data_IF_088952292068
#
_entry.id   IF_088952292068
#
_cell.length_a   1.000
_cell.length_b   1.000
_cell.length_c   1.000
_cell.angle_alpha   90.00
_cell.angle_beta   90.00
_cell.angle_gamma   90.00
#
_symmetry.space_group_name_H-M   'P 1'
#
loop_
_entity.id
_entity.type
_entity.pdbx_description
1 polymer ?
#
# COMPACT_ATOMS: atom_id res chain seq x y z
N UNK A 1 -1.47 -14.09 5.67
CA UNK A 1 -0.50 -13.82 6.56
C UNK A 1 -0.20 -12.16 6.80
N UNK A 2 0.53 -11.58 7.67
CA UNK A 2 0.93 -10.16 7.70
C UNK A 2 2.30 -10.64 6.91
N UNK A 3 2.56 -9.55 6.04
CA UNK A 3 4.17 -9.83 5.25
C UNK A 3 4.29 -8.33 4.77
N UNK A 4 5.86 -8.54 4.63
CA UNK A 4 6.64 -7.47 3.79
C UNK A 4 6.25 -7.61 2.45
N UNK A 5 6.45 -6.68 1.07
CA UNK A 5 6.52 -6.64 0.42
C UNK A 5 7.54 -7.86 0.00
N UNK A 6 7.19 -8.76 -1.44
CA UNK A 6 8.07 -9.45 -2.16
C UNK A 6 8.97 -9.01 -3.07
N UNK A 7 9.88 -9.57 -3.89
CA UNK A 7 11.03 -9.11 -4.62
C UNK A 7 10.59 -8.09 -5.71
N UNK A 8 9.26 -9.16 -6.18
CA UNK A 8 8.71 -8.38 -7.19
C UNK A 8 7.96 -7.20 -7.23
N UNK A 9 7.29 -7.26 -5.92
CA UNK A 9 6.29 -5.89 -5.35
C UNK A 9 7.41 -4.99 -4.97
N UNK A 10 8.72 -5.17 -4.25
CA UNK A 10 9.88 -3.98 -4.24
C UNK A 10 10.52 -3.55 -5.67
N UNK A 11 10.54 -4.49 -6.86
CA UNK A 11 10.98 -4.07 -8.34
C UNK A 11 9.86 -2.92 -8.68
N UNK A 12 8.62 -3.83 -8.48
CA UNK A 12 7.39 -2.44 -8.96
C UNK A 12 7.21 -1.27 -8.60
N UNK A 13 7.51 -1.36 -7.01
CA UNK A 13 7.94 -0.20 -6.70
C UNK A 13 9.20 0.90 -7.12
N UNK A 14 10.24 0.21 -6.96
CA UNK A 14 11.44 0.81 -7.35
C UNK A 14 11.44 1.44 -8.84
N UNK A 15 10.30 1.11 -9.66
CA UNK A 15 10.36 1.26 -10.82
C UNK A 15 9.46 2.86 -11.01
N UNK A 16 8.42 2.75 -10.08
CA UNK A 16 7.78 3.99 -9.91
C UNK A 16 8.08 5.24 -9.15
N UNK A 17 8.36 4.50 -7.69
CA UNK A 17 8.66 5.43 -6.42
C UNK A 17 10.71 5.84 -6.81
N UNK A 18 11.06 4.92 -7.43
CA UNK A 18 12.82 4.89 -7.11
C UNK A 18 13.45 4.43 -5.83
N UNK A 19 14.15 5.55 -5.15
CA UNK A 19 14.65 4.96 -3.65
C UNK A 19 13.83 6.01 -2.80
N UNK A 20 12.98 6.38 -3.51
CA UNK A 20 12.49 7.70 -2.87
C UNK A 20 11.23 7.25 -1.48
N UNK A 21 10.86 6.04 -1.69
CA UNK A 21 9.90 5.21 -0.74
C UNK A 21 10.74 4.00 0.11
N UNK A 22 10.60 3.88 1.17
CA UNK A 22 10.91 3.07 2.00
C UNK A 22 10.36 1.72 2.18
N UNK A 23 10.52 1.21 1.30
CA UNK A 23 9.61 0.02 0.96
C UNK A 23 10.04 -1.55 2.45
N UNK A 24 10.66 -1.04 3.16
CA UNK A 24 11.08 -1.83 4.22
C UNK A 24 10.34 -1.68 5.55
N UNK A 25 9.61 -0.71 5.23
CA UNK A 25 8.80 -0.37 6.74
C UNK A 25 7.82 -1.03 6.19
N UNK A 26 7.07 -1.19 4.67
CA UNK A 26 5.81 -1.54 4.68
C UNK A 26 5.17 -3.15 4.84
N UNK A 27 4.38 -2.95 5.01
CA UNK A 27 3.59 -4.54 5.37
C UNK A 27 1.87 -4.36 4.96
N UNK A 28 1.77 -5.54 4.69
CA UNK A 28 0.79 -6.10 3.55
C UNK A 28 -0.47 -6.74 4.66
N UNK A 29 -1.65 -6.08 5.04
CA UNK A 29 -2.38 -6.90 6.16
C UNK A 29 -3.11 -7.27 5.39
N UNK A 30 -3.71 -8.84 5.75
CA UNK A 30 -4.98 -9.27 4.93
C UNK A 30 -5.92 -9.11 5.88
N UNK A 31 -6.97 -7.80 5.13
CA UNK A 31 -8.34 -7.43 5.90
C UNK A 31 -9.24 -8.55 6.09
N UNK A 32 -9.53 -8.43 7.39
CA UNK A 32 -10.56 -9.31 8.17
C UNK A 32 -12.10 -9.06 7.29
N UNK A 33 -13.13 -9.75 6.83
CA UNK A 33 -14.29 -9.69 6.03
C UNK A 33 -14.92 -8.56 7.34
N UNK A 34 -16.05 -7.91 7.07
CA UNK A 34 -15.94 -7.38 5.23
C UNK A 34 -15.28 -6.15 4.38
N UNK A 35 -14.09 -6.21 5.38
CA UNK A 35 -13.58 -5.01 4.28
C UNK A 35 -12.96 -5.71 3.16
N UNK A 36 -13.45 -4.92 2.32
CA UNK A 36 -13.28 -5.02 1.04
C UNK A 36 -12.55 -4.50 0.09
N UNK A 37 -11.86 -3.29 0.23
CA UNK A 37 -11.12 -1.77 -0.39
C UNK A 37 -9.72 -2.01 0.29
N UNK A 38 -8.57 -1.90 -0.52
CA UNK A 38 -7.41 -1.73 0.42
C UNK A 38 -7.41 0.02 0.62
N UNK A 39 -6.45 0.12 1.51
CA UNK A 39 -6.19 1.31 2.07
C UNK A 39 -5.49 1.29 2.59
N UNK A 40 -4.26 2.37 3.14
CA UNK A 40 -3.38 2.72 4.27
C UNK A 40 -3.99 3.42 5.24
N UNK A 41 -3.52 2.89 6.46
CA UNK A 41 -3.86 3.62 7.44
C UNK A 41 -3.19 4.73 8.00
N UNK A 42 -1.98 4.49 7.52
CA UNK A 42 -0.76 5.36 8.27
C UNK A 42 0.39 4.28 8.65
N UNK A 43 1.42 5.19 9.29
CA UNK A 43 2.67 4.97 9.99
C UNK A 43 2.12 4.15 11.40
N UNK A 44 2.12 3.17 11.51
CA UNK A 44 1.82 2.60 13.18
C UNK A 44 2.90 1.48 13.78
N UNK A 45 3.85 1.83 14.75
CA UNK A 45 4.62 1.50 15.79
C UNK A 45 6.06 1.11 14.30
N UNK A 46 6.66 2.21 13.89
CA UNK A 46 7.33 2.11 12.92
C UNK A 46 7.33 1.44 11.63
N UNK A 47 5.81 1.00 10.99
CA UNK A 47 5.56 0.14 10.02
C UNK A 47 4.47 0.96 9.28
N UNK A 48 4.96 0.93 8.31
CA UNK A 48 3.64 1.49 6.82
C UNK A 48 2.92 0.64 6.50
N UNK A 49 1.74 0.56 7.10
CA UNK A 49 0.76 -0.95 7.05
C UNK A 49 -0.15 -0.13 5.86
N UNK A 50 -0.45 -1.37 4.66
CA UNK A 50 -1.56 -1.62 4.10
C UNK A 50 -2.50 -2.90 4.19
N UNK A 51 -3.66 -1.98 4.56
CA UNK A 51 -5.00 -3.22 4.79
C UNK A 51 -5.19 -3.75 3.48
N UNK A 52 -5.27 -5.13 2.73
CA UNK A 52 -5.78 -5.43 1.78
C UNK A 52 -6.53 -6.46 1.64
N UNK A 53 -7.65 -6.35 1.16
CA UNK A 53 -8.95 -7.80 0.94
C UNK A 53 -8.29 -8.56 0.59
N UNK A 54 -8.43 -9.69 2.07
CA UNK A 54 -7.60 -11.08 1.77
C UNK A 54 -8.08 -11.80 0.83
N UNK A 55 -8.96 -12.24 -0.05
CA UNK A 55 -9.41 -12.53 -1.14
C UNK A 55 -8.62 -12.03 -2.15
N UNK A 56 -8.73 -11.00 -2.39
CA UNK A 56 -7.50 -10.35 -3.75
C UNK A 56 -6.24 -10.01 -3.34
N UNK A 57 -5.63 -10.56 -1.82
CA UNK A 57 -3.81 -10.34 -1.57
C UNK A 57 -3.59 -11.61 -2.48
N UNK A 58 -2.36 -11.54 -3.59
CA UNK A 58 -1.80 -12.49 -4.02
C UNK A 58 -0.57 -12.83 -3.08
N UNK A 59 -0.15 -14.00 -3.46
CA UNK A 59 1.13 -14.36 -2.91
C UNK A 59 2.30 -13.21 -3.66
N UNK A 60 2.41 -13.26 -4.48
CA UNK A 60 2.71 -11.87 -5.15
C UNK A 60 2.42 -11.15 -6.13
N UNK A 61 1.78 -9.46 -5.60
CA UNK A 61 0.94 -8.73 -6.70
C UNK A 61 1.88 -7.96 -7.59
N UNK A 62 3.24 -8.37 -7.76
CA UNK A 62 3.77 -7.89 -9.14
C UNK A 62 3.65 -9.00 -10.02
N UNK A 63 3.15 -10.13 -10.19
CA UNK A 63 2.54 -11.71 -10.92
C UNK A 63 1.82 -11.41 -10.92
N UNK A 64 0.64 -11.13 -10.58
CA UNK A 64 -0.71 -10.71 -10.54
C UNK A 64 -1.24 -9.73 -11.80
N UNK A 65 -2.55 -10.25 -12.28
CA UNK A 65 -3.09 -9.31 -13.22
C UNK A 65 -3.15 -7.51 -12.74
N UNK A 66 -2.73 -6.74 -13.72
CA UNK A 66 -2.47 -5.82 -14.12
C UNK A 66 -3.68 -4.93 -12.79
N UNK A 67 -4.56 -5.07 -13.48
CA UNK A 67 -5.60 -4.29 -12.07
C UNK A 67 -4.86 -4.07 -10.80
N UNK A 68 -4.77 -5.67 -10.61
CA UNK A 68 -3.99 -5.60 -8.60
C UNK A 68 -2.78 -4.79 -8.95
N UNK A 69 -1.88 -5.15 -9.64
CA UNK A 69 -0.77 -4.04 -9.71
C UNK A 69 -0.59 -2.90 -9.60
N UNK A 70 -1.64 -2.44 -10.17
CA UNK A 70 -2.41 -0.64 -10.25
C UNK A 70 -2.80 -0.56 -9.47
N UNK A 71 -3.46 -1.69 -8.79
CA UNK A 71 -4.03 -1.24 -7.22
C UNK A 71 -2.82 -0.83 -5.99
N UNK A 72 -1.60 -1.88 -6.06
CA UNK A 72 -0.63 -1.80 -5.68
C UNK A 72 -0.03 -0.89 -5.58
N UNK A 73 0.09 0.24 -6.75
CA UNK A 73 0.85 1.01 -6.83
C UNK A 73 0.36 2.23 -6.36
N UNK A 74 -0.78 2.59 -6.72
CA UNK A 74 -2.25 3.19 -6.17
C UNK A 74 -1.70 3.28 -4.42
N UNK A 75 -1.52 2.19 -3.63
CA UNK A 75 -1.74 2.08 -2.17
C UNK A 75 -0.05 2.86 -1.74
N UNK A 76 0.66 2.39 -2.87
CA UNK A 76 2.10 2.59 -2.40
C UNK A 76 2.66 4.31 -2.58
N UNK A 77 1.30 4.74 -3.54
CA UNK A 77 1.66 6.07 -3.32
C UNK A 77 1.54 6.61 -2.05
N UNK A 78 0.20 6.60 -1.13
CA UNK A 78 -0.35 6.45 -0.10
C UNK A 78 0.74 6.71 0.85
N UNK A 79 1.23 5.93 0.67
CA UNK A 79 2.47 4.93 1.57
C UNK A 79 3.69 6.41 1.67
N UNK A 80 3.80 6.40 -0.02
CA UNK A 80 5.22 7.87 0.00
C UNK A 80 4.11 9.03 0.47
N UNK A 81 3.36 9.35 0.48
CA UNK A 81 2.91 10.53 0.76
C UNK A 81 3.18 10.04 2.48
N UNK A 82 2.44 9.53 3.32
CA UNK A 82 2.76 9.64 4.36
C UNK A 82 4.27 9.88 5.17
N UNK A 83 5.20 8.63 4.41
CA UNK A 83 6.60 8.79 4.55
C UNK A 83 7.04 10.13 4.45
N UNK A 84 6.26 11.13 3.41
CA UNK A 84 6.84 12.73 3.73
C UNK A 84 6.68 13.44 4.29
N UNK A 85 5.33 12.90 5.25
CA UNK A 85 5.07 13.68 6.40
C UNK A 85 3.38 14.39 5.37
N UNK A 86 2.89 14.02 4.52
CA UNK A 86 1.60 14.15 4.56
C UNK A 86 0.41 13.12 4.95
N UNK A 87 -0.09 13.75 5.93
CA UNK A 87 -1.10 13.47 6.60
C UNK A 87 -2.69 13.27 5.55
N UNK A 88 -2.44 12.09 5.19
CA UNK A 88 -3.39 11.25 4.17
C UNK A 88 -5.19 11.54 4.63
N UNK A 89 -5.13 11.79 6.31
CA UNK A 89 -6.78 11.96 6.39
C UNK A 89 -6.62 13.01 6.00
N UNK A 90 -6.28 14.07 6.66
CA UNK A 90 -6.17 15.69 5.92
C UNK A 90 -6.19 16.27 4.34
N UNK A 91 -5.97 15.45 3.50
CA UNK A 91 -5.54 15.17 2.00
C UNK A 91 -7.03 14.78 1.52
N UNK A 92 -7.50 13.94 2.15
CA UNK A 92 -8.77 13.19 1.47
C UNK A 92 -9.56 14.25 1.77
N UNK A 93 -9.94 14.79 3.41
CA UNK A 93 -10.63 16.05 3.22
C UNK A 93 -10.44 17.24 2.39
N UNK A 94 -9.19 17.42 2.15
CA UNK A 94 -9.19 18.87 1.42
C UNK A 94 -9.26 18.75 -0.42
N UNK A 95 -9.40 17.00 -0.89
CA UNK A 95 -9.39 17.07 -2.19
C UNK A 95 -10.97 16.87 -2.61
N UNK A 96 -12.06 16.86 -1.01
CA UNK A 96 -13.15 17.21 -1.91
C UNK A 96 -14.45 15.79 -2.49
N UNK A 97 -13.70 14.39 -1.94
CA UNK A 97 -14.57 13.80 -1.81
C UNK A 97 -15.30 13.40 -0.78
N UNK A 98 -16.46 13.83 -0.81
CA UNK A 98 -17.79 13.45 -0.07
C UNK A 98 -18.46 12.86 -0.26
#
# INVERSE_FOLDING_TARGET
MIRGLTAGEVALAREVFGDSLDHRAIRLFPAPRPLDRAFVPGRWFGRDWIVWPKAALANDLSAAPLRLQALLVHELTHVWQAQRGVNLLLAKIRAGDS
#
